data_IF_165827494861
#
_entry.id   IF_165827494861
#
_cell.length_a   1.000
_cell.length_b   1.000
_cell.length_c   1.000
_cell.angle_alpha   90.00
_cell.angle_beta   90.00
_cell.angle_gamma   90.00
#
_symmetry.space_group_name_H-M   'P 1'
#
loop_
_entity.id
_entity.type
_entity.pdbx_description
1 polymer ?
#
# COMPACT_ATOMS: atom_id res chain seq x y z
N UNK A 1 -4.35 -5.34 47.49
CA UNK A 1 -3.33 -6.18 47.14
C UNK A 1 -2.67 -5.47 46.19
N UNK A 2 -1.66 -4.83 45.76
CA UNK A 2 -0.77 -5.16 44.88
C UNK A 2 -0.32 -6.19 43.91
N UNK A 3 -0.64 -6.16 42.55
CA UNK A 3 0.16 -6.66 41.98
C UNK A 3 0.93 -6.37 41.00
N UNK A 4 1.74 -5.74 40.78
CA UNK A 4 3.06 -5.25 40.42
C UNK A 4 3.30 -6.21 38.82
N UNK A 5 2.73 -5.87 37.67
CA UNK A 5 3.21 -6.86 36.77
C UNK A 5 4.78 -5.74 36.51
N UNK A 6 5.87 -6.61 36.88
CA UNK A 6 7.06 -6.32 36.01
C UNK A 6 7.41 -7.35 35.03
N UNK A 7 6.85 -6.71 33.67
CA UNK A 7 7.20 -7.03 32.62
C UNK A 7 8.30 -7.08 32.29
N UNK A 8 9.46 -7.38 32.90
CA UNK A 8 11.07 -7.12 32.21
C UNK A 8 10.89 -8.47 31.04
N UNK A 9 10.70 -7.88 29.47
CA UNK A 9 10.94 -8.45 28.47
C UNK A 9 11.69 -7.60 27.60
N UNK A 10 12.71 -8.08 27.02
CA UNK A 10 13.59 -7.83 25.50
C UNK A 10 12.74 -7.20 24.17
N UNK A 11 13.27 -6.30 23.21
CA UNK A 11 12.99 -5.89 22.28
C UNK A 11 13.37 -7.02 20.88
N UNK A 12 12.27 -7.66 21.29
CA UNK A 12 11.92 -8.65 19.86
C UNK A 12 11.27 -7.90 19.10
N UNK A 13 11.23 -7.66 17.93
CA UNK A 13 10.73 -7.05 16.76
C UNK A 13 9.26 -7.89 16.34
N UNK A 14 8.26 -7.80 16.67
CA UNK A 14 6.75 -8.61 17.15
C UNK A 14 6.15 -8.04 15.75
N UNK A 15 6.59 -9.36 14.46
CA UNK A 15 5.60 -9.22 13.47
C UNK A 15 4.52 -9.74 13.74
N UNK A 16 3.67 -8.68 13.75
CA UNK A 16 2.08 -8.85 13.59
C UNK A 16 1.90 -9.10 12.30
N UNK A 17 1.23 -10.25 12.66
CA UNK A 17 0.76 -10.89 11.05
C UNK A 17 -0.73 -9.62 10.67
N UNK A 18 -0.56 -8.77 10.15
CA UNK A 18 -1.41 -8.20 9.42
C UNK A 18 -2.56 -9.14 8.56
N UNK A 19 -4.19 -9.33 8.70
CA UNK A 19 -4.65 -10.19 7.82
C UNK A 19 -4.83 -9.46 6.95
N UNK A 20 -4.31 -10.22 5.34
CA UNK A 20 -4.52 -10.00 4.07
C UNK A 20 -5.42 -8.87 3.72
N UNK A 21 -6.82 -9.89 3.99
CA UNK A 21 -8.01 -8.64 3.48
C UNK A 21 -7.92 -7.15 4.12
N UNK A 22 -7.45 -6.93 5.20
CA UNK A 22 -7.12 -5.67 6.01
C UNK A 22 -5.72 -4.67 4.81
N UNK A 23 -4.82 -5.38 4.23
CA UNK A 23 -4.05 -4.88 3.46
C UNK A 23 -4.84 -4.42 2.34
N UNK A 24 -5.83 -5.41 1.75
CA UNK A 24 -6.26 -4.76 0.55
C UNK A 24 -6.74 -3.86 0.73
N UNK A 25 -8.04 -3.63 1.61
CA UNK A 25 -8.89 -2.64 1.94
C UNK A 25 -8.30 -1.37 2.19
N UNK A 26 -6.74 -1.37 2.92
CA UNK A 26 -6.16 -0.03 2.74
C UNK A 26 -5.25 0.05 1.36
N UNK A 27 -5.41 -0.72 0.41
CA UNK A 27 -4.96 -0.58 -0.97
C UNK A 27 -5.73 0.34 -1.82
N UNK A 28 -6.97 -0.47 -1.52
CA UNK A 28 -8.26 0.24 -2.40
C UNK A 28 -8.65 1.44 -1.65
N UNK A 29 -8.70 1.83 -0.39
CA UNK A 29 -9.14 3.15 0.07
C UNK A 29 -8.14 4.04 0.18
N UNK A 30 -6.97 3.66 -0.15
CA UNK A 30 -5.71 4.70 -0.71
C UNK A 30 -5.68 4.92 -2.05
N UNK A 31 -6.13 4.34 -3.43
CA UNK A 31 -5.68 4.27 -4.42
C UNK A 31 -7.36 4.83 -4.80
N UNK A 32 -8.10 4.55 -4.52
CA UNK A 32 -9.47 4.93 -4.44
C UNK A 32 -10.03 6.39 -4.17
N UNK A 33 -9.13 7.09 -3.30
CA UNK A 33 -8.86 8.62 -3.83
C UNK A 33 -8.42 9.29 -4.55
N UNK A 34 -7.84 8.66 -6.17
CA UNK A 34 -7.35 8.81 -6.99
C UNK A 34 -8.33 8.84 -8.19
N UNK A 35 -8.98 9.85 -8.32
CA UNK A 35 -10.18 9.81 -9.38
C UNK A 35 -9.45 9.35 -11.04
N UNK A 36 -8.17 9.87 -11.12
CA UNK A 36 -7.66 9.53 -12.22
C UNK A 36 -6.17 9.93 -12.03
N UNK A 37 -5.15 8.68 -12.87
CA UNK A 37 -3.94 8.77 -12.68
C UNK A 37 -3.76 8.69 -13.93
N UNK A 38 -2.85 9.43 -14.42
CA UNK A 38 -2.15 9.77 -15.81
C UNK A 38 -1.02 8.81 -16.16
N UNK A 39 -1.09 7.87 -16.69
CA UNK A 39 -0.14 6.88 -16.78
C UNK A 39 1.25 7.61 -18.28
N UNK A 40 2.42 7.57 -17.63
CA UNK A 40 3.24 7.98 -18.17
C UNK A 40 3.62 7.56 -19.60
N UNK A 41 3.67 7.88 -20.54
CA UNK A 41 4.01 7.59 -21.82
C UNK A 41 2.60 7.19 -22.87
N UNK A 42 1.92 7.50 -22.38
CA UNK A 42 0.57 6.66 -22.56
C UNK A 42 -0.66 7.59 -22.81
N UNK A 43 -1.23 8.07 -23.78
CA UNK A 43 -2.14 9.35 -23.55
C UNK A 43 -3.52 8.68 -22.98
N UNK A 44 -3.28 7.85 -21.74
CA UNK A 44 -4.37 7.32 -21.08
C UNK A 44 -4.31 7.48 -19.37
N UNK A 45 -5.35 7.38 -18.89
CA UNK A 45 -5.48 7.53 -17.44
C UNK A 45 -6.54 6.91 -16.95
N UNK A 46 -6.28 6.24 -15.91
CA UNK A 46 -6.84 4.88 -15.34
C UNK A 46 -7.51 5.55 -13.95
N UNK A 47 -8.31 5.30 -13.52
CA UNK A 47 -8.89 5.57 -11.73
C UNK A 47 -8.27 4.47 -10.91
N UNK A 48 -7.78 5.02 -9.49
CA UNK A 48 -7.12 4.19 -8.99
C UNK A 48 -7.39 2.81 -8.20
N UNK A 49 -9.27 2.98 -8.35
CA UNK A 49 -9.94 1.63 -8.26
C UNK A 49 -9.74 0.55 -9.45
N UNK A 50 -9.51 0.57 -10.65
CA UNK A 50 -9.01 0.16 -11.68
C UNK A 50 -7.66 -0.33 -11.15
N UNK A 51 -6.91 0.53 -11.06
CA UNK A 51 -5.11 0.05 -10.93
C UNK A 51 -5.40 -0.52 -9.63
N UNK A 52 -6.52 -0.45 -8.32
CA UNK A 52 -5.94 -1.32 -7.05
C UNK A 52 -6.58 -2.73 -7.79
N UNK A 53 -7.64 -3.01 -8.61
CA UNK A 53 -7.91 -4.16 -9.25
C UNK A 53 -7.31 -4.98 -10.21
N UNK A 54 -6.27 -4.49 -10.87
CA UNK A 54 -5.10 -4.89 -11.79
C UNK A 54 -3.84 -4.98 -10.75
N UNK A 55 -3.75 -4.55 -9.95
CA UNK A 55 -2.59 -5.00 -8.94
C UNK A 55 -3.08 -6.09 -8.19
N UNK A 56 -4.01 -6.21 -7.58
CA UNK A 56 -4.59 -7.52 -7.08
C UNK A 56 -5.01 -8.89 -7.74
N UNK A 57 -4.81 -8.83 -9.15
CA UNK A 57 -4.57 -10.06 -9.96
C UNK A 57 -3.34 -10.57 -10.18
N UNK A 58 -2.37 -9.17 -10.52
CA UNK A 58 -1.12 -9.70 -11.09
C UNK A 58 0.07 -10.20 -9.92
N UNK A 59 0.01 -9.29 -8.86
CA UNK A 59 0.28 -8.76 -7.67
C UNK A 59 0.61 -10.33 -6.42
N UNK A 60 1.46 -10.78 -6.07
CA UNK A 60 1.88 -11.51 -5.24
C UNK A 60 1.27 -11.14 -3.94
N UNK A 61 1.07 -11.57 -3.06
CA UNK A 61 0.42 -11.10 -1.52
C UNK A 61 1.55 -10.28 -0.96
N UNK A 62 2.74 -11.01 -0.96
CA UNK A 62 3.72 -9.98 -0.56
C UNK A 62 4.39 -8.94 -1.21
N UNK A 63 3.99 -8.97 -2.47
CA UNK A 63 4.64 -7.68 -3.70
C UNK A 63 3.23 -6.34 -3.18
N UNK A 64 2.08 -6.81 -3.07
CA UNK A 64 0.69 -6.13 -2.12
C UNK A 64 1.12 -5.46 -1.21
N UNK A 65 1.90 -6.52 0.11
CA UNK A 65 2.59 -6.04 1.15
C UNK A 65 3.60 -4.54 1.15
N UNK A 66 4.41 -4.53 0.20
CA UNK A 66 5.80 -4.08 -0.57
C UNK A 66 4.86 -2.42 -0.86
N UNK A 67 4.06 -3.06 -1.91
CA UNK A 67 3.23 -1.72 -2.52
C UNK A 67 2.99 -0.64 -1.29
N UNK A 68 1.69 -1.47 -0.45
CA UNK A 68 1.09 -0.73 1.00
C UNK A 68 1.97 -0.14 1.49
N UNK A 69 3.48 -0.38 1.88
CA UNK A 69 4.14 -0.17 2.80
C UNK A 69 4.89 1.06 2.03
N UNK A 70 4.98 1.34 0.75
CA UNK A 70 6.11 2.26 -0.02
C UNK A 70 4.79 3.55 -0.28
N UNK A 71 3.45 2.98 -0.44
CA UNK A 71 2.25 4.22 -0.56
C UNK A 71 2.35 5.02 1.21
N UNK A 72 2.42 3.85 2.18
CA UNK A 72 2.02 4.63 3.36
C UNK A 72 3.66 5.46 3.61
N UNK A 73 4.49 4.97 3.35
CA UNK A 73 6.03 5.64 3.07
C UNK A 73 5.62 6.68 2.75
N UNK A 74 5.55 7.15 1.40
CA UNK A 74 5.44 8.21 0.35
C UNK A 74 4.49 9.24 1.08
N UNK A 75 3.24 8.77 1.77
CA UNK A 75 2.09 9.68 3.11
C UNK A 75 2.85 10.37 3.71
N UNK A 76 3.39 9.49 4.49
CA UNK A 76 3.74 10.09 6.01
C UNK A 76 4.91 11.24 5.57
N UNK A 77 5.66 10.59 4.91
CA UNK A 77 7.01 11.81 4.43
C UNK A 77 6.41 13.47 3.35
N UNK A 78 5.39 12.54 2.89
CA UNK A 78 4.50 14.56 2.65
C UNK A 78 4.81 14.56 1.20
N UNK A 79 5.42 13.24 0.06
CA UNK A 79 6.12 13.03 -1.07
C UNK A 79 4.92 12.89 -1.84
N UNK A 80 5.02 13.23 -3.24
CA UNK A 80 4.02 12.95 -4.12
C UNK A 80 3.90 11.65 -4.35
N UNK A 81 2.95 11.36 -4.09
CA UNK A 81 2.28 9.80 -3.46
C UNK A 81 1.80 10.08 -5.13
N UNK A 82 1.56 10.78 -6.05
CA UNK A 82 0.97 10.55 -7.30
C UNK A 82 1.99 9.96 -8.33
N UNK A 83 3.23 10.53 -8.06
CA UNK A 83 4.55 10.01 -9.07
C UNK A 83 4.81 8.11 -8.76
N UNK A 84 4.51 8.17 -7.48
CA UNK A 84 4.50 6.31 -7.28
C UNK A 84 3.33 5.67 -7.97
N UNK A 85 2.32 6.31 -8.09
CA UNK A 85 1.12 5.53 -8.72
C UNK A 85 1.43 5.71 -9.99
N UNK A 86 1.60 6.86 -10.69
CA UNK A 86 1.90 6.84 -12.29
C UNK A 86 2.91 5.76 -12.41
N UNK A 87 3.98 5.74 -11.81
CA UNK A 87 5.16 4.71 -12.12
C UNK A 87 4.30 2.99 -12.00
N UNK A 88 3.78 2.84 -11.14
CA UNK A 88 3.09 1.71 -10.86
C UNK A 88 2.16 0.88 -12.15
N UNK A 89 1.83 2.39 -12.09
CA UNK A 89 0.78 2.83 -13.72
C UNK A 89 1.25 2.32 -14.78
N UNK A 90 2.37 2.76 -15.10
CA UNK A 90 3.29 2.54 -15.92
C UNK A 90 3.84 1.26 -15.79
N UNK A 91 4.01 1.06 -14.65
CA UNK A 91 4.98 -0.94 -15.04
C UNK A 91 3.61 -1.70 -15.66
N UNK A 92 2.29 -1.66 -15.44
CA UNK A 92 1.22 -2.77 -15.62
C UNK A 92 0.68 -2.64 -16.79
N UNK A 93 1.54 -1.49 -17.80
CA UNK A 93 0.68 -1.51 -19.07
C UNK A 93 1.60 -1.96 -19.83
N UNK A 94 1.36 -2.64 -20.64
CA UNK A 94 2.31 -3.78 -21.66
C UNK A 94 2.50 -3.14 -22.87
#
# INVERSE_FOLDING_TARGET
>A
MDKRFTVNTCPGKFKIKIPQEYKINILKNELGRHKSIKVPNVNHSISGDELADWLLEVSSPREVDEIVLMIQSARRRGSRIMSLLQTIAAALIK
#
